data_IF_653783817244
#
_entry.id   IF_653783817244
#
_cell.length_a   1.000
_cell.length_b   1.000
_cell.length_c   1.000
_cell.angle_alpha   90.00
_cell.angle_beta   90.00
_cell.angle_gamma   90.00
#
_symmetry.space_group_name_H-M   'P 1'
#
loop_
_entity.id
_entity.type
_entity.pdbx_description
1 polymer ?
#
# COMPACT_ATOMS: atom_id res chain seq x y z
N UNK A 1 -4.97 -8.98 8.31
CA UNK A 1 -5.64 -9.84 9.21
C UNK A 1 -7.14 -8.73 9.74
N UNK A 2 -6.50 -8.03 10.77
CA UNK A 2 -7.36 -7.51 11.17
C UNK A 2 -8.51 -6.75 10.16
N UNK A 3 -7.57 -6.11 9.09
CA UNK A 3 -8.19 -5.13 8.19
C UNK A 3 -9.84 -5.54 7.04
N UNK A 4 -9.02 -7.29 7.61
CA UNK A 4 -9.97 -8.18 6.43
C UNK A 4 -11.09 -8.31 7.43
N UNK A 5 -10.52 -8.38 8.81
CA UNK A 5 -11.72 -9.25 9.95
C UNK A 5 -13.40 -7.80 10.06
N UNK A 6 -12.25 -6.19 10.12
CA UNK A 6 -13.00 -5.36 10.28
C UNK A 6 -13.77 -4.99 8.74
N UNK A 7 -13.49 -5.04 7.50
CA UNK A 7 -14.27 -5.03 6.28
C UNK A 7 -15.30 -5.75 6.57
N UNK A 8 -15.03 -7.35 6.75
CA UNK A 8 -16.00 -8.34 6.80
C UNK A 8 -17.31 -7.94 8.10
N UNK A 9 -16.86 -7.40 8.88
CA UNK A 9 -18.55 -7.31 10.14
C UNK A 9 -18.75 -5.65 10.00
N UNK A 10 -17.76 -5.11 9.65
CA UNK A 10 -18.10 -3.36 9.58
C UNK A 10 -19.10 -3.23 8.25
N UNK A 11 -18.96 -4.02 7.30
CA UNK A 11 -19.68 -4.12 5.64
C UNK A 11 -19.68 -2.69 5.54
N UNK A 12 -18.90 -2.18 5.02
CA UNK A 12 -19.03 -0.52 4.77
C UNK A 12 -19.94 -0.22 3.57
N UNK A 13 -19.55 -1.28 2.65
CA UNK A 13 -20.46 -1.02 1.61
C UNK A 13 -22.46 -1.09 1.53
N UNK A 14 -22.88 -1.40 3.13
CA UNK A 14 -24.31 -2.06 2.89
C UNK A 14 -25.16 -0.83 2.70
N UNK A 15 -25.04 0.03 2.42
CA UNK A 15 -25.63 1.53 2.16
C UNK A 15 -25.42 2.10 0.84
N UNK A 16 -24.59 1.43 0.08
CA UNK A 16 -24.54 1.80 -1.44
C UNK A 16 -25.44 1.04 -2.07
N UNK A 17 -26.81 1.50 -2.66
CA UNK A 17 -27.23 1.09 -3.11
C UNK A 17 -26.92 2.12 -4.69
N UNK A 18 -25.87 1.27 -5.15
CA UNK A 18 -25.23 1.04 -6.13
C UNK A 18 -26.39 0.40 -7.11
N UNK A 19 -26.97 0.72 -8.01
CA UNK A 19 -27.32 -0.75 -8.66
C UNK A 19 -26.81 -2.07 -9.20
N UNK A 20 -27.28 -3.17 -8.88
CA UNK A 20 -26.40 -4.51 -8.90
C UNK A 20 -26.50 -4.35 -10.18
N UNK A 21 -25.73 -5.05 -10.80
CA UNK A 21 -25.44 -5.63 -12.02
C UNK A 21 -25.87 -6.68 -12.27
N UNK A 22 -26.97 -7.14 -12.99
CA UNK A 22 -27.80 -8.21 -13.48
C UNK A 22 -27.05 -9.30 -12.94
N UNK A 23 -27.96 -10.46 -11.83
CA UNK A 23 -27.35 -11.48 -11.59
C UNK A 23 -26.52 -12.22 -12.52
N UNK A 24 -26.42 -11.83 -14.02
CA UNK A 24 -26.12 -12.70 -15.35
C UNK A 24 -24.98 -11.88 -15.82
N UNK A 25 -24.50 -10.87 -14.95
CA UNK A 25 -23.53 -10.31 -15.79
C UNK A 25 -22.35 -10.71 -14.93
N UNK A 26 -21.46 -11.59 -15.02
CA UNK A 26 -20.55 -12.42 -15.12
C UNK A 26 -19.53 -11.52 -14.27
N UNK A 27 -19.59 -11.37 -12.79
CA UNK A 27 -18.58 -11.10 -12.13
C UNK A 27 -17.42 -11.64 -12.66
N UNK A 28 -16.47 -10.10 -13.10
CA UNK A 28 -15.24 -10.47 -13.67
C UNK A 28 -13.92 -11.21 -12.76
N UNK A 29 -14.68 -11.67 -11.54
CA UNK A 29 -14.20 -12.71 -10.71
C UNK A 29 -13.49 -13.62 -11.38
N UNK A 30 -12.07 -13.62 -11.72
CA UNK A 30 -11.21 -14.99 -11.78
C UNK A 30 -11.54 -16.05 -10.93
N UNK A 31 -12.55 -16.12 -10.88
CA UNK A 31 -12.47 -17.63 -9.75
C UNK A 31 -11.83 -18.83 -10.03
N UNK A 32 -11.12 -19.00 -11.28
CA UNK A 32 -9.97 -20.07 -12.09
C UNK A 32 -8.54 -19.52 -11.30
N UNK A 33 -8.31 -18.69 -10.63
CA UNK A 33 -6.74 -18.15 -10.33
C UNK A 33 -6.87 -18.33 -8.93
N UNK A 34 -7.36 -19.16 -8.24
CA UNK A 34 -7.29 -19.67 -6.82
C UNK A 34 -6.69 -21.42 -7.41
N UNK A 35 -6.21 -22.04 -8.03
CA UNK A 35 -5.83 -22.77 -7.95
C UNK A 35 -3.77 -23.03 -7.59
N UNK A 36 -3.72 -23.48 -6.58
CA UNK A 36 -2.29 -23.11 -6.51
C UNK A 36 -1.21 -23.36 -7.59
N UNK A 37 -1.29 -24.19 -8.52
CA UNK A 37 -0.55 -24.93 -9.10
C UNK A 37 -0.20 -23.66 -10.74
N UNK A 38 -1.53 -23.11 -10.92
CA UNK A 38 -2.20 -22.21 -11.44
C UNK A 38 -1.59 -20.51 -11.30
N UNK A 39 -1.81 -20.59 -9.83
CA UNK A 39 -0.86 -19.30 -9.11
C UNK A 39 0.47 -19.31 -9.53
N UNK A 40 1.08 -20.58 -9.38
CA UNK A 40 2.61 -20.53 -9.64
C UNK A 40 3.12 -20.20 -10.47
N UNK A 41 2.48 -21.17 -11.72
CA UNK A 41 2.99 -20.87 -12.74
C UNK A 41 2.45 -19.77 -13.54
N UNK A 42 1.28 -18.91 -12.70
CA UNK A 42 1.59 -17.50 -13.49
C UNK A 42 2.17 -16.11 -12.42
N UNK A 43 3.26 -16.84 -11.59
CA UNK A 43 4.10 -15.49 -11.01
C UNK A 43 5.02 -16.02 -11.54
N UNK A 44 5.59 -16.95 -12.35
CA UNK A 44 6.68 -16.61 -13.73
C UNK A 44 6.38 -16.23 -14.85
N UNK A 45 6.41 -14.93 -15.74
CA UNK A 45 6.19 -14.77 -16.76
C UNK A 45 6.87 -15.54 -17.38
N UNK A 46 5.75 -15.95 -18.53
CA UNK A 46 6.50 -16.27 -20.33
C UNK A 46 7.51 -15.07 -20.82
N UNK A 47 6.65 -13.69 -20.54
CA UNK A 47 7.46 -12.49 -21.20
C UNK A 47 7.48 -11.28 -20.26
N UNK A 48 8.59 -10.71 -20.01
CA UNK A 48 8.87 -9.61 -19.51
C UNK A 48 7.85 -8.13 -20.09
N UNK A 49 7.83 -8.61 -21.76
CA UNK A 49 7.01 -7.63 -22.40
C UNK A 49 5.61 -7.80 -22.30
N UNK A 50 5.02 -9.00 -22.10
CA UNK A 50 3.72 -9.28 -21.93
C UNK A 50 2.98 -9.26 -21.02
N UNK A 51 3.94 -9.38 -19.62
CA UNK A 51 3.54 -8.59 -18.30
C UNK A 51 3.14 -7.28 -17.83
N UNK A 52 4.36 -6.39 -18.66
CA UNK A 52 3.86 -4.98 -18.91
C UNK A 52 2.70 -4.63 -19.43
N UNK A 53 2.59 -5.06 -20.65
CA UNK A 53 1.72 -4.98 -21.39
C UNK A 53 0.10 -5.51 -20.94
N UNK A 54 0.41 -6.58 -20.33
CA UNK A 54 -1.47 -6.84 -19.46
C UNK A 54 -1.67 -5.71 -17.98
N UNK A 55 -0.48 -5.16 -17.63
CA UNK A 55 -0.12 -4.91 -15.84
C UNK A 55 -0.08 -6.06 -14.97
N UNK A 56 0.46 -7.16 -15.17
CA UNK A 56 0.19 -8.55 -14.53
C UNK A 56 1.45 -8.03 -13.02
N UNK A 57 0.89 -7.01 -12.38
CA UNK A 57 2.09 -6.95 -11.09
C UNK A 57 2.76 -7.50 -10.67
N UNK A 58 1.72 -9.00 -10.26
CA UNK A 58 2.94 -10.24 -9.13
C UNK A 58 4.06 -10.77 -10.30
N UNK A 59 3.97 -10.85 -11.52
CA UNK A 59 4.57 -10.90 -12.34
C UNK A 59 6.34 -9.85 -12.71
N UNK A 60 5.73 -8.86 -12.58
CA UNK A 60 7.10 -7.85 -12.63
C UNK A 60 7.50 -7.32 -11.97
N UNK A 61 7.30 -7.81 -10.25
CA UNK A 61 7.57 -7.86 -9.11
C UNK A 61 8.62 -9.24 -9.39
N UNK A 62 7.95 -10.36 -9.27
CA UNK A 62 8.92 -11.25 -9.54
C UNK A 62 10.41 -11.19 -9.82
N UNK A 63 9.70 -10.37 -11.32
CA UNK A 63 10.87 -10.82 -12.60
C UNK A 63 12.21 -9.33 -12.33
N UNK A 64 11.53 -8.21 -11.22
CA UNK A 64 12.27 -7.20 -10.45
C UNK A 64 13.31 -7.79 -9.76
N UNK A 65 12.54 -8.55 -9.34
CA UNK A 65 13.55 -8.96 -7.84
C UNK A 65 14.57 -10.48 -8.43
N UNK A 66 14.77 -10.68 -9.54
CA UNK A 66 15.01 -11.89 -10.03
C UNK A 66 16.16 -10.79 -10.94
N UNK A 67 16.22 -9.86 -11.82
CA UNK A 67 17.11 -9.23 -12.41
C UNK A 67 17.71 -7.95 -11.20
N UNK A 68 17.28 -7.57 -10.02
CA UNK A 68 18.05 -6.72 -9.23
C UNK A 68 19.16 -7.53 -8.29
N UNK A 69 18.50 -8.89 -8.30
CA UNK A 69 19.50 -10.04 -7.55
C UNK A 69 20.53 -10.44 -8.79
N UNK A 70 20.50 -10.61 -10.19
CA UNK A 70 21.11 -10.59 -11.25
C UNK A 70 22.51 -9.44 -11.08
N UNK A 71 21.61 -8.28 -11.26
CA UNK A 71 22.71 -7.07 -11.07
C UNK A 71 23.39 -6.79 -10.04
N UNK A 72 22.94 -7.09 -8.88
CA UNK A 72 23.64 -7.12 -7.86
C UNK A 72 25.22 -8.18 -7.66
N UNK A 73 24.45 -9.40 -8.15
CA UNK A 73 25.73 -10.57 -8.52
C UNK A 73 26.97 -10.05 -9.61
N UNK A 74 26.83 -8.63 -10.75
CA UNK A 74 27.87 -8.53 -11.33
C UNK A 74 28.66 -7.76 -10.87
N UNK A 75 29.61 -8.23 -10.31
CA UNK A 75 31.35 -7.84 -9.76
C UNK A 75 32.07 -7.41 -10.72
N UNK A 76 31.74 -6.52 -11.74
CA UNK A 76 32.99 -5.69 -12.57
C UNK A 76 32.36 -4.08 -13.36
N UNK A 77 31.62 -3.41 -12.23
CA UNK A 77 31.45 -2.39 -13.18
C UNK A 77 30.58 -2.63 -14.36
N UNK A 78 30.19 -3.23 -15.03
CA UNK A 78 29.28 -3.06 -16.04
C UNK A 78 27.63 -2.83 -15.77
N UNK A 79 27.26 -3.22 -14.32
CA UNK A 79 26.15 -3.29 -13.67
C UNK A 79 26.06 -1.51 -13.36
N UNK A 80 26.76 -0.99 -13.31
CA UNK A 80 26.92 0.21 -13.16
C UNK A 80 25.85 1.45 -13.36
N UNK A 81 25.73 1.50 -14.82
CA UNK A 81 25.27 2.49 -15.62
C UNK A 81 23.80 1.44 -15.70
N UNK A 82 23.65 0.45 -15.61
CA UNK A 82 22.40 -0.18 -15.79
C UNK A 82 21.64 0.17 -14.44
N UNK A 83 22.27 0.13 -13.55
CA UNK A 83 21.60 0.61 -12.26
C UNK A 83 21.78 1.98 -12.05
N UNK A 84 22.19 2.52 -12.70
CA UNK A 84 22.11 4.23 -12.74
C UNK A 84 20.99 4.56 -13.37
N UNK A 85 20.67 4.26 -14.75
CA UNK A 85 19.63 4.36 -15.49
C UNK A 85 18.35 3.96 -14.58
N UNK A 86 18.21 2.90 -13.93
CA UNK A 86 16.90 2.73 -13.46
C UNK A 86 16.59 3.40 -12.36
N UNK A 87 17.85 4.08 -11.28
CA UNK A 87 17.61 4.88 -10.32
C UNK A 87 17.41 5.95 -10.90
N UNK A 88 17.67 6.57 -11.98
CA UNK A 88 17.60 7.83 -13.01
C UNK A 88 15.24 7.45 -13.15
N UNK A 89 15.59 6.50 -13.79
CA UNK A 89 13.74 6.54 -13.77
C UNK A 89 13.30 6.54 -12.69
N UNK A 90 13.91 6.21 -11.60
CA UNK A 90 12.38 5.85 -10.45
C UNK A 90 12.58 7.47 -9.91
N UNK A 91 13.83 8.14 -9.95
CA UNK A 91 13.21 9.72 -9.64
C UNK A 91 12.28 10.74 -10.54
N UNK A 92 12.63 10.15 -12.17
CA UNK A 92 11.77 10.53 -12.99
C UNK A 92 10.42 10.44 -12.81
N UNK A 93 9.88 8.89 -12.34
CA UNK A 93 8.52 8.40 -11.72
C UNK A 93 7.88 9.47 -10.43
N UNK A 94 8.85 9.26 -9.49
CA UNK A 94 8.56 10.14 -8.44
C UNK A 94 8.53 11.99 -9.22
N UNK A 95 9.18 12.33 -10.33
CA UNK A 95 8.79 13.84 -10.00
C UNK A 95 7.85 14.24 -11.06
N UNK A 96 7.02 13.11 -11.92
CA UNK A 96 5.76 12.84 -12.56
C UNK A 96 5.03 12.73 -11.99
N UNK A 97 5.09 12.00 -10.60
CA UNK A 97 4.28 11.59 -9.68
C UNK A 97 3.38 13.04 -8.81
N UNK A 98 4.58 13.56 -8.22
CA UNK A 98 4.70 15.06 -7.89
C UNK A 98 3.96 15.61 -8.56
N UNK A 99 3.99 15.76 -10.23
CA UNK A 99 2.97 16.95 -11.16
C UNK A 99 1.87 16.43 -11.20
N UNK A 100 1.71 15.37 -10.94
CA UNK A 100 0.23 14.39 -10.97
C UNK A 100 -0.65 15.18 -9.92
N UNK A 101 0.10 15.15 -8.07
CA UNK A 101 -0.30 15.24 -7.42
C UNK A 101 -1.01 16.64 -7.21
N UNK A 102 0.27 17.67 -7.91
CA UNK A 102 -0.20 19.57 -8.36
C UNK A 102 -1.46 19.42 -9.06
N UNK A 103 -1.48 18.57 -10.21
CA UNK A 103 -3.29 18.46 -10.63
C UNK A 103 -4.19 17.96 -9.59
N UNK A 104 -4.05 17.24 -9.28
CA UNK A 104 -4.92 15.89 -7.95
C UNK A 104 -6.17 16.77 -7.68
N UNK A 105 -6.12 18.26 -6.85
CA UNK A 105 -6.82 19.08 -6.34
C UNK A 105 -7.88 19.38 -7.01
N UNK A 106 -7.70 19.87 -8.27
CA UNK A 106 -8.69 19.82 -9.57
C UNK A 106 -9.44 18.52 -10.05
N UNK A 107 -8.54 17.17 -10.33
CA UNK A 107 -9.39 15.97 -10.12
C UNK A 107 -9.89 15.57 -9.12
N UNK A 108 -9.50 15.37 -7.73
CA UNK A 108 -10.64 15.34 -6.88
C UNK A 108 -11.68 16.38 -6.82
N UNK A 109 -11.73 17.78 -6.51
CA UNK A 109 -12.99 18.78 -7.15
C UNK A 109 -13.58 18.09 -8.32
N UNK A 110 -13.13 17.87 -9.39
CA UNK A 110 -14.02 17.36 -10.35
C UNK A 110 -15.04 15.51 -9.97
N UNK A 111 -13.89 15.18 -9.64
CA UNK A 111 -14.76 13.78 -9.45
C UNK A 111 -15.68 13.80 -8.21
N UNK A 112 -15.54 14.27 -6.86
CA UNK A 112 -16.25 14.97 -5.40
C UNK A 112 -17.51 15.91 -6.09
N UNK A 113 -17.42 16.28 -7.46
CA UNK A 113 -18.99 16.81 -7.42
C UNK A 113 -19.65 16.35 -8.67
N UNK A 114 -18.83 15.54 -9.60
CA UNK A 114 -19.54 14.47 -10.12
C UNK A 114 -20.46 13.20 -9.67
N UNK A 115 -19.54 12.62 -8.33
CA UNK A 115 -20.68 12.26 -7.29
C UNK A 115 -21.62 12.85 -6.42
N UNK A 116 -21.73 14.17 -6.28
CA UNK A 116 -22.57 14.49 -5.36
C UNK A 116 -23.86 15.32 -6.69
N UNK A 117 -23.26 15.54 -7.47
CA UNK A 117 -24.18 15.96 -8.69
C UNK A 117 -25.26 14.48 -9.43
N UNK A 118 -24.23 13.25 -8.95
CA UNK A 118 -24.86 12.35 -9.75
C UNK A 118 -25.67 11.65 -8.52
N UNK A 119 -25.07 11.34 -7.30
CA UNK A 119 -25.71 10.71 -6.19
C UNK A 119 -26.51 10.97 -4.77
N UNK A 120 -26.22 12.62 -5.09
CA UNK A 120 -26.68 13.97 -3.91
C UNK A 120 -25.46 13.84 -2.76
N UNK A 121 -25.75 14.35 -1.62
CA UNK A 121 -25.15 14.56 -0.30
C UNK A 121 -25.40 13.17 0.16
N UNK A 122 -26.52 12.11 0.29
CA UNK A 122 -26.05 10.97 1.21
C UNK A 122 -25.12 10.11 1.16
N UNK A 123 -24.06 10.69 -0.40
CA UNK A 123 -22.80 9.76 -0.57
C UNK A 123 -22.16 10.02 0.25
N UNK A 124 -21.71 11.71 0.79
CA UNK A 124 -21.13 12.21 1.74
C UNK A 124 -20.82 11.49 2.77
N UNK A 125 -22.46 10.87 3.81
CA UNK A 125 -22.26 10.20 4.53
C UNK A 125 -21.91 8.48 4.61
N UNK A 126 -22.06 8.10 3.31
CA UNK A 126 -21.81 6.64 2.98
C UNK A 126 -20.00 6.72 3.49
N UNK A 127 -19.25 7.78 2.52
CA UNK A 127 -17.83 8.11 2.28
C UNK A 127 -17.47 8.39 3.72
N UNK A 128 -17.65 9.26 4.64
CA UNK A 128 -17.70 9.68 5.89
C UNK A 128 -17.63 8.13 6.93
N UNK A 129 -18.80 7.16 6.39
CA UNK A 129 -18.67 6.15 7.60
C UNK A 129 -17.66 5.10 6.98
N UNK A 130 -17.54 4.87 5.56
CA UNK A 130 -16.18 4.09 5.69
C UNK A 130 -14.88 4.70 6.01
N UNK A 131 -14.77 5.87 5.99
CA UNK A 131 -13.81 6.58 6.12
C UNK A 131 -13.64 6.67 7.94
N UNK A 132 -14.77 6.44 8.85
CA UNK A 132 -14.98 6.24 10.06
C UNK A 132 -14.52 4.65 9.92
N UNK A 133 -15.09 4.19 9.37
CA UNK A 133 -14.65 2.52 9.72
C UNK A 133 -13.18 2.30 9.40
N UNK A 134 -12.59 3.07 8.59
CA UNK A 134 -10.61 2.58 8.42
C UNK A 134 -10.02 3.24 9.38
N UNK A 135 -10.29 4.31 10.12
CA UNK A 135 -9.89 4.84 11.03
C UNK A 135 -10.49 4.23 12.46
N UNK A 136 -11.33 3.50 12.72
CA UNK A 136 -11.41 2.83 13.45
C UNK A 136 -10.80 1.78 13.72
N UNK A 137 -10.64 0.69 12.20
CA UNK A 137 -9.92 -0.31 12.45
C UNK A 137 -8.09 0.08 12.38
N UNK A 138 -7.91 1.13 12.07
CA UNK A 138 -6.59 1.44 12.25
C UNK A 138 -6.23 1.79 14.12
N UNK A 139 -7.07 2.58 14.97
CA UNK A 139 -6.74 2.78 16.28
C UNK A 139 -7.17 1.38 16.75
N UNK A 140 -7.93 0.66 16.81
CA UNK A 140 -8.06 -0.85 17.22
C UNK A 140 -6.31 -1.57 16.62
N UNK A 141 -6.19 -1.73 15.50
CA UNK A 141 -4.92 -2.17 14.97
C UNK A 141 -3.65 -1.51 16.04
N UNK A 142 -3.51 -0.24 16.39
CA UNK A 142 -3.01 0.57 17.31
C UNK A 142 -3.02 0.35 18.87
N UNK A 143 -4.03 -0.51 19.39
CA UNK A 143 -4.45 -0.61 20.48
C UNK A 143 -3.87 -1.90 20.53
N UNK A 144 -4.26 -2.78 19.56
CA UNK A 144 -3.90 -4.36 19.79
C UNK A 144 -2.10 -4.37 19.59
N UNK A 145 -1.19 -3.63 19.32
CA UNK A 145 -0.22 -3.13 18.79
C UNK A 145 0.44 -3.05 20.49
N UNK A 146 -0.12 -1.86 20.67
CA UNK A 146 0.24 -1.21 22.49
C UNK A 146 0.16 -1.94 23.44
N UNK A 147 -1.11 -2.76 23.16
CA UNK A 147 -1.34 -3.91 24.34
C UNK A 147 -0.48 -5.24 24.28
N UNK A 148 0.00 -5.74 22.83
CA UNK A 148 0.85 -6.75 22.66
C UNK A 148 1.54 -6.22 22.68
N UNK A 149 2.72 -4.98 22.70
CA UNK A 149 3.57 -4.52 23.14
C UNK A 149 3.69 -4.55 24.94
N UNK A 150 2.99 -3.75 25.71
CA UNK A 150 2.64 -4.10 27.00
C UNK A 150 2.92 -5.48 27.49
N UNK A 151 2.87 -6.37 26.92
CA UNK A 151 2.66 -7.74 27.41
C UNK A 151 4.10 -8.43 27.69
N UNK A 152 4.55 -7.64 26.45
CA UNK A 152 5.89 -8.25 26.79
C UNK A 152 7.01 -7.29 26.91
N UNK A 153 6.97 -5.76 26.87
CA UNK A 153 7.85 -4.72 27.23
C UNK A 153 7.65 -3.96 28.32
N UNK A 154 6.74 -4.07 29.46
CA UNK A 154 5.71 -3.40 29.92
C UNK A 154 5.49 -1.99 30.21
N UNK A 155 6.23 -1.66 30.83
CA UNK A 155 5.83 0.15 30.65
C UNK A 155 6.90 1.22 30.08
N UNK A 156 7.98 0.36 28.66
CA UNK A 156 8.50 1.06 28.15
C UNK A 156 8.03 0.74 27.00
N UNK A 157 6.86 0.53 26.51
CA UNK A 157 6.16 0.65 25.12
C UNK A 157 5.74 2.48 25.16
N UNK A 158 5.00 3.29 26.26
CA UNK A 158 5.13 4.17 26.25
C UNK A 158 6.33 4.94 25.75
N UNK A 159 7.56 4.60 26.28
CA UNK A 159 8.92 5.01 25.84
C UNK A 159 8.86 4.82 24.17
N UNK A 160 8.77 3.61 23.93
CA UNK A 160 8.84 3.47 22.52
C UNK A 160 8.42 4.28 22.17
N UNK A 161 7.02 4.17 22.11
CA UNK A 161 5.50 5.02 21.30
C UNK A 161 6.57 6.51 21.12
N UNK A 162 6.62 6.90 22.34
CA UNK A 162 7.07 8.52 22.72
C UNK A 162 8.08 8.92 21.34
N UNK A 163 9.31 8.03 21.46
CA UNK A 163 10.24 7.65 20.15
C UNK A 163 9.84 7.34 18.71
N UNK A 164 9.07 6.63 18.40
CA UNK A 164 8.44 6.62 17.41
C UNK A 164 7.22 7.31 17.21
N UNK A 165 7.14 8.32 17.72
CA UNK A 165 5.65 9.31 17.11
C UNK A 165 6.50 9.94 16.46
N UNK A 166 7.76 10.57 15.99
CA UNK A 166 8.44 11.06 15.19
C UNK A 166 8.80 10.95 13.80
N UNK A 167 9.25 9.72 13.53
CA UNK A 167 8.82 8.77 12.45
C UNK A 167 7.60 8.67 12.14
N UNK A 168 6.62 7.87 12.52
CA UNK A 168 5.56 8.07 12.11
C UNK A 168 4.50 8.84 11.60
N UNK A 169 4.51 10.42 12.40
CA UNK A 169 4.35 11.89 11.72
C UNK A 169 4.59 11.79 10.07
N UNK A 170 5.51 11.71 10.26
CA UNK A 170 6.69 12.07 8.71
C UNK A 170 6.19 10.81 7.63
N UNK A 171 5.72 9.54 8.06
CA UNK A 171 5.44 8.65 7.29
C UNK A 171 3.92 8.88 6.67
N UNK A 172 3.24 9.36 8.19
CA UNK A 172 1.84 9.81 7.73
C UNK A 172 1.94 11.23 6.48
N UNK A 173 2.52 11.65 6.97
CA UNK A 173 2.81 13.25 6.18
C UNK A 173 3.31 13.56 4.53
N UNK A 174 4.17 12.66 4.67
CA UNK A 174 4.75 11.57 3.44
C UNK A 174 3.46 10.77 2.56
N UNK A 175 3.07 9.91 3.11
CA UNK A 175 2.45 8.91 2.95
C UNK A 175 3.66 7.51 2.34
N UNK A 176 4.37 8.01 2.54
CA UNK A 176 5.40 7.04 1.86
C UNK A 176 5.83 6.33 3.46
N UNK A 177 6.09 4.78 3.15
CA UNK A 177 6.88 4.03 4.40
C UNK A 177 8.31 4.21 4.16
N UNK A 178 8.90 4.17 2.89
CA UNK A 178 10.24 4.08 2.54
C UNK A 178 10.84 5.22 3.16
N UNK A 179 10.17 6.77 3.51
CA UNK A 179 11.10 7.53 3.98
C UNK A 179 10.79 7.90 5.72
N UNK A 180 10.06 7.01 6.47
CA UNK A 180 9.65 6.94 7.85
C UNK A 180 10.72 5.61 7.85
N UNK A 181 11.43 4.97 7.30
CA UNK A 181 11.72 3.51 7.64
C UNK A 181 13.62 3.88 8.15
N UNK A 182 14.14 4.69 7.79
CA UNK A 182 15.64 4.63 8.11
C UNK A 182 15.32 5.51 9.49
N UNK A 183 14.54 6.47 10.05
CA UNK A 183 14.44 6.85 11.01
C UNK A 183 13.70 6.32 12.20
N UNK A 184 13.08 5.38 11.37
CA UNK A 184 12.49 4.70 12.71
C UNK A 184 13.78 3.14 12.88
N UNK A 185 14.82 3.01 12.04
CA UNK A 185 15.67 2.18 12.45
C UNK A 185 16.78 2.72 13.87
N UNK A 186 16.98 4.37 13.53
CA UNK A 186 18.12 5.21 14.83
C UNK A 186 17.30 5.40 16.02
N UNK A 187 15.83 5.66 15.95
CA UNK A 187 15.18 5.89 16.60
C UNK A 187 14.95 4.15 18.32
N UNK A 188 14.71 3.09 17.15
CA UNK A 188 15.03 1.92 17.86
C UNK A 188 16.47 1.37 18.21
N UNK A 189 17.62 1.94 17.67
CA UNK A 189 18.83 1.65 18.20
C UNK A 189 19.21 2.81 19.44
N UNK A 190 18.67 4.04 19.55
CA UNK A 190 18.67 4.96 20.20
C UNK A 190 17.40 4.19 21.65
N UNK A 191 16.42 3.45 21.87
CA UNK A 191 16.02 2.75 22.68
C UNK A 191 16.65 1.85 22.85
N UNK A 192 17.76 0.84 22.33
CA UNK A 192 18.45 0.04 23.33
C UNK A 192 18.18 -1.10 21.92
N UNK A 193 17.78 -1.23 21.14
CA UNK A 193 17.76 -2.29 20.25
C UNK A 193 19.09 -2.72 19.57
N UNK A 194 19.80 -3.69 19.70
CA UNK A 194 21.49 -3.73 19.12
C UNK A 194 20.72 -3.83 17.33
N UNK A 195 21.65 -3.02 16.35
CA UNK A 195 21.77 -3.57 15.31
C UNK A 195 22.69 -4.66 14.72
N UNK A 196 21.49 -5.09 14.04
CA UNK A 196 21.89 -6.71 12.98
C UNK A 196 21.99 -6.35 11.60
#
# INVERSE_FOLDING_TARGET
LLGLLMANLLAPGHGMNLPLPAADAASNLKTGALNLRDFIAHMFPKSFVEAMATNEVLQIVVFSLFFGFALGTLKDGVGKPVLAGIDGLGHIMLKVTNYVMAFAPLGVFGAVSAVISAQGLGVLVVYAKLLGSVYAALALLWLALIAGGYFFLGRDVFRLMRTLRAPLMIGFATASSESAYPKVIDQLTRFGVKPR
#
